data_IF_437504016627
#
_entry.id   IF_437504016627
#
_cell.length_a   1.000
_cell.length_b   1.000
_cell.length_c   1.000
_cell.angle_alpha   90.00
_cell.angle_beta   90.00
_cell.angle_gamma   90.00
#
_symmetry.space_group_name_H-M   'P 1'
#
loop_
_entity.id
_entity.type
_entity.pdbx_description
1 polymer ?
2 polymer ?
3 non-polymer ?
4 water ?
#
# COMPACT_ATOMS: atom_id res chain seq x y z
N UNK A 5 12.25 18.10 -11.65
CA UNK A 5 12.41 16.86 -10.84
C UNK A 5 12.45 15.59 -11.67
N UNK A 6 13.32 14.68 -11.26
CA UNK A 6 13.38 13.39 -12.01
C UNK A 6 12.19 12.54 -11.67
N UNK A 7 12.04 11.41 -12.39
CA UNK A 7 10.93 10.52 -12.04
C UNK A 7 11.18 9.97 -10.61
N UNK A 8 12.44 9.71 -10.24
CA UNK A 8 12.64 9.18 -8.91
C UNK A 8 12.29 10.21 -7.87
N UNK A 9 12.68 11.47 -8.12
CA UNK A 9 12.36 12.52 -7.18
C UNK A 9 10.82 12.71 -7.04
N UNK A 10 10.15 12.66 -8.17
CA UNK A 10 8.73 12.86 -8.19
C UNK A 10 8.01 11.74 -7.43
N UNK A 11 8.48 10.49 -7.61
CA UNK A 11 7.89 9.38 -6.93
C UNK A 11 8.17 9.43 -5.45
N UNK A 12 9.34 9.89 -5.01
CA UNK A 12 9.60 10.01 -3.59
C UNK A 12 8.62 11.05 -3.02
N UNK A 13 8.43 12.13 -3.78
CA UNK A 13 7.53 13.16 -3.30
C UNK A 13 6.06 12.73 -3.26
N UNK A 14 5.61 12.00 -4.28
CA UNK A 14 4.27 11.46 -4.27
C UNK A 14 4.09 10.50 -3.07
N UNK A 15 5.11 9.67 -2.79
CA UNK A 15 4.95 8.76 -1.64
C UNK A 15 4.59 9.52 -0.38
N UNK A 16 5.35 10.59 -0.14
CA UNK A 16 5.16 11.45 0.99
C UNK A 16 3.79 12.10 0.94
N UNK A 17 3.37 12.64 -0.22
CA UNK A 17 2.10 13.28 -0.32
C UNK A 17 0.96 12.28 -0.09
N UNK A 18 1.08 11.08 -0.66
CA UNK A 18 -0.01 10.11 -0.49
C UNK A 18 -0.15 9.75 0.97
N UNK A 19 1.00 9.49 1.62
CA UNK A 19 0.89 9.16 3.05
C UNK A 19 0.20 10.27 3.82
N UNK A 20 0.61 11.48 3.59
CA UNK A 20 0.12 12.66 4.30
C UNK A 20 -1.33 12.97 4.08
N UNK A 21 -1.78 12.80 2.85
CA UNK A 21 -3.19 12.95 2.53
C UNK A 21 -4.04 11.89 3.27
N UNK A 22 -3.57 10.65 3.29
CA UNK A 22 -4.36 9.61 3.96
C UNK A 22 -4.16 9.63 5.46
N UNK A 23 -2.94 10.06 5.90
CA UNK A 23 -2.77 10.11 7.34
C UNK A 23 -3.44 11.36 7.88
N UNK A 24 -3.71 12.42 7.18
CA UNK A 24 -4.29 13.61 7.78
C UNK A 24 -5.77 13.68 7.82
N UNK A 25 -6.54 12.57 7.84
CA UNK A 25 -7.97 12.72 7.93
C UNK A 25 -8.36 12.91 9.40
N UNK A 26 -7.68 12.27 10.35
CA UNK A 26 -8.09 12.48 11.72
C UNK A 26 -7.11 13.54 12.33
N UNK A 27 -6.97 13.62 13.66
CA UNK A 27 -6.09 14.64 14.22
C UNK A 27 -4.63 14.33 14.32
N UNK A 28 -4.21 13.17 13.79
CA UNK A 28 -2.81 12.81 13.85
C UNK A 28 -2.23 12.67 12.48
N UNK A 29 -1.60 13.61 11.80
CA UNK A 29 -1.11 13.27 10.45
C UNK A 29 0.18 12.57 10.40
N UNK A 30 0.67 11.91 11.44
CA UNK A 30 1.92 11.20 11.29
C UNK A 30 1.63 9.71 11.38
N UNK A 31 0.33 9.37 11.50
CA UNK A 31 0.04 7.90 11.62
C UNK A 31 -1.13 7.47 10.77
N UNK A 32 -1.16 6.35 10.06
CA UNK A 32 -2.42 6.06 9.31
C UNK A 32 -3.23 5.20 10.22
N UNK A 33 -4.44 5.61 10.69
CA UNK A 33 -5.11 4.59 11.56
C UNK A 33 -5.77 3.45 10.68
N UNK A 34 -6.41 2.49 11.30
CA UNK A 34 -7.11 1.37 10.66
C UNK A 34 -8.19 1.89 9.71
N UNK A 35 -8.94 2.92 10.16
CA UNK A 35 -9.94 3.49 9.29
C UNK A 35 -9.36 4.12 8.05
N UNK A 36 -8.28 4.86 8.23
CA UNK A 36 -7.62 5.51 7.14
C UNK A 36 -6.92 4.50 6.25
N UNK A 37 -6.46 3.41 6.80
CA UNK A 37 -5.79 2.40 5.95
C UNK A 37 -6.93 1.74 5.05
N UNK A 38 -8.09 1.51 5.65
CA UNK A 38 -9.28 0.97 4.98
C UNK A 38 -9.62 1.84 3.77
N UNK A 39 -9.62 3.15 3.96
CA UNK A 39 -9.92 4.08 2.88
C UNK A 39 -8.83 4.12 1.84
N UNK A 40 -7.56 4.11 2.30
CA UNK A 40 -6.45 4.14 1.35
C UNK A 40 -6.53 2.86 0.44
N UNK A 41 -6.65 1.70 1.03
CA UNK A 41 -6.73 0.42 0.39
C UNK A 41 -7.96 0.36 -0.55
N UNK A 42 -9.07 0.98 -0.20
CA UNK A 42 -10.20 0.94 -1.14
C UNK A 42 -10.17 2.06 -2.15
N UNK A 43 -9.15 2.91 -2.20
CA UNK A 43 -9.18 3.97 -3.17
C UNK A 43 -7.85 4.07 -3.93
N UNK A 44 -6.68 3.88 -3.33
CA UNK A 44 -5.42 4.01 -4.05
C UNK A 44 -5.09 2.59 -4.58
N UNK A 45 -5.45 1.59 -3.78
CA UNK A 45 -5.21 0.24 -4.13
C UNK A 45 -6.50 -0.56 -4.39
N UNK A 46 -7.55 0.10 -4.85
CA UNK A 46 -8.86 -0.51 -5.11
C UNK A 46 -8.77 -1.81 -5.91
N UNK A 47 -7.97 -1.83 -6.96
CA UNK A 47 -7.77 -2.95 -7.84
C UNK A 47 -7.28 -4.19 -7.15
N UNK A 48 -6.40 -4.05 -6.18
CA UNK A 48 -5.92 -5.22 -5.45
C UNK A 48 -6.93 -5.55 -4.38
N UNK A 49 -7.57 -4.50 -3.85
CA UNK A 49 -8.50 -4.72 -2.74
C UNK A 49 -9.80 -5.39 -3.16
N UNK A 50 -10.42 -4.86 -4.21
CA UNK A 50 -11.68 -5.37 -4.72
C UNK A 50 -11.59 -6.85 -5.06
N UNK A 51 -10.49 -7.29 -5.64
CA UNK A 51 -10.36 -8.73 -5.94
C UNK A 51 -10.70 -9.52 -4.68
N UNK A 52 -9.88 -9.43 -3.65
CA UNK A 52 -10.13 -10.14 -2.38
C UNK A 52 -11.54 -9.85 -1.89
N UNK A 53 -12.30 -10.85 -1.43
CA UNK A 53 -13.68 -10.65 -0.99
C UNK A 53 -13.86 -10.94 0.49
N UNK A 54 -12.77 -11.40 1.09
CA UNK A 54 -12.78 -11.71 2.53
C UNK A 54 -12.27 -10.43 3.21
N UNK A 55 -13.14 -9.80 3.99
CA UNK A 55 -12.84 -8.55 4.66
C UNK A 55 -11.86 -8.68 5.81
N UNK A 56 -11.54 -9.91 6.23
CA UNK A 56 -10.57 -10.12 7.29
C UNK A 56 -9.14 -9.95 6.71
N UNK A 57 -8.98 -9.94 5.40
CA UNK A 57 -7.69 -9.79 4.79
C UNK A 57 -7.00 -8.48 5.21
N UNK A 58 -7.65 -7.33 5.08
CA UNK A 58 -7.09 -6.06 5.49
C UNK A 58 -6.75 -6.04 6.95
N UNK A 59 -7.56 -6.70 7.78
CA UNK A 59 -7.24 -6.71 9.20
C UNK A 59 -5.94 -7.49 9.37
N UNK A 60 -5.79 -8.51 8.53
CA UNK A 60 -4.56 -9.32 8.67
C UNK A 60 -3.40 -8.56 8.06
N UNK A 61 -3.62 -7.76 7.02
CA UNK A 61 -2.48 -7.02 6.47
C UNK A 61 -2.01 -5.94 7.49
N UNK A 62 -2.97 -5.30 8.10
CA UNK A 62 -2.71 -4.24 9.07
C UNK A 62 -1.85 -4.76 10.21
N UNK A 63 -2.23 -5.90 10.78
CA UNK A 63 -1.48 -6.48 11.86
C UNK A 63 -0.05 -6.82 11.45
N UNK A 64 0.08 -7.37 10.28
CA UNK A 64 1.36 -7.71 9.72
C UNK A 64 2.21 -6.47 9.46
N UNK A 65 1.62 -5.34 9.05
CA UNK A 65 2.43 -4.17 8.76
C UNK A 65 2.75 -3.34 9.99
N UNK A 66 1.93 -3.49 11.02
CA UNK A 66 2.06 -2.74 12.25
C UNK A 66 3.20 -3.31 13.08
N UNK A 67 4.44 -3.08 12.67
CA UNK A 67 5.55 -3.63 13.40
C UNK A 67 5.69 -3.20 14.84
N UNK A 68 5.33 -2.02 15.29
CA UNK A 68 5.56 -1.76 16.73
C UNK A 68 4.26 -1.98 17.49
N UNK A 69 3.29 -2.52 16.81
CA UNK A 69 2.00 -2.86 17.32
C UNK A 69 1.26 -1.88 18.17
N UNK A 70 1.27 -0.60 17.77
CA UNK A 70 0.54 0.50 18.34
C UNK A 70 -0.81 0.65 17.65
N UNK A 71 -1.17 -0.18 16.68
CA UNK A 71 -2.46 -0.14 15.98
C UNK A 71 -2.54 0.85 14.84
N UNK A 72 -1.42 1.51 14.43
CA UNK A 72 -1.55 2.54 13.36
C UNK A 72 -0.43 2.39 12.37
N UNK A 73 -0.31 2.92 11.19
CA UNK A 73 0.88 2.65 10.39
C UNK A 73 1.65 4.00 10.40
N UNK A 74 2.96 3.94 10.69
CA UNK A 74 3.67 5.26 10.52
C UNK A 74 4.22 5.26 9.12
N UNK A 75 4.94 6.28 8.67
CA UNK A 75 5.46 6.31 7.31
C UNK A 75 6.28 5.14 6.85
N UNK A 76 7.18 4.70 7.72
CA UNK A 76 8.04 3.60 7.38
C UNK A 76 7.24 2.31 7.20
N UNK A 77 6.28 2.02 8.03
CA UNK A 77 5.43 0.84 7.93
C UNK A 77 4.62 0.93 6.66
N UNK A 78 4.18 2.14 6.36
CA UNK A 78 3.45 2.29 5.09
C UNK A 78 4.39 2.03 3.93
N UNK A 79 5.65 2.44 3.99
CA UNK A 79 6.59 2.16 2.92
C UNK A 79 6.83 0.66 2.75
N UNK A 80 6.83 -0.17 3.75
CA UNK A 80 7.01 -1.61 3.66
C UNK A 80 5.81 -2.19 2.87
N UNK A 81 4.62 -1.59 2.94
CA UNK A 81 3.48 -2.00 2.13
C UNK A 81 3.77 -1.67 0.67
N UNK A 82 4.17 -0.43 0.39
CA UNK A 82 4.47 -0.04 -0.97
C UNK A 82 5.56 -0.93 -1.55
N UNK A 83 6.62 -1.17 -0.83
CA UNK A 83 7.73 -1.97 -1.23
C UNK A 83 7.34 -3.47 -1.44
N UNK A 84 6.59 -4.06 -0.54
CA UNK A 84 6.16 -5.44 -0.66
C UNK A 84 5.37 -5.63 -1.97
N UNK A 85 4.49 -4.72 -2.31
CA UNK A 85 3.75 -4.74 -3.55
C UNK A 85 4.63 -4.52 -4.78
N UNK A 86 5.59 -3.57 -4.72
CA UNK A 86 6.43 -3.33 -5.88
C UNK A 86 7.30 -4.59 -6.04
N UNK A 87 7.77 -5.22 -5.00
CA UNK A 87 8.60 -6.41 -5.14
C UNK A 87 7.79 -7.55 -5.78
N UNK A 88 6.58 -7.85 -5.31
CA UNK A 88 5.79 -8.90 -5.95
C UNK A 88 5.55 -8.56 -7.39
N UNK A 89 5.25 -7.30 -7.72
CA UNK A 89 5.02 -6.95 -9.09
C UNK A 89 6.25 -7.09 -9.99
N UNK A 90 7.42 -6.79 -9.41
CA UNK A 90 8.65 -6.87 -10.19
C UNK A 90 8.98 -8.37 -10.39
N UNK A 91 8.74 -9.20 -9.41
CA UNK A 91 8.94 -10.63 -9.49
C UNK A 91 8.04 -11.21 -10.62
N UNK A 92 6.80 -10.80 -10.72
CA UNK A 92 5.92 -11.22 -11.79
C UNK A 92 6.40 -10.71 -13.13
N UNK A 93 6.94 -9.47 -13.16
CA UNK A 93 7.40 -9.01 -14.48
C UNK A 93 8.62 -9.89 -14.89
N UNK A 94 9.50 -10.30 -13.98
CA UNK A 94 10.65 -11.12 -14.35
C UNK A 94 10.18 -12.51 -14.84
N UNK A 95 9.30 -13.12 -14.08
CA UNK A 95 8.69 -14.41 -14.29
C UNK A 95 8.03 -14.49 -15.67
N UNK A 96 7.39 -13.43 -16.09
CA UNK A 96 6.70 -13.28 -17.33
C UNK A 96 7.63 -13.02 -18.49
N UNK A 97 8.78 -12.37 -18.22
CA UNK A 97 9.65 -12.12 -19.37
C UNK A 97 10.82 -13.06 -19.43
N UNK A 98 11.24 -13.72 -18.37
CA UNK A 98 12.41 -14.66 -18.45
C UNK A 98 11.78 -16.02 -18.19
N UNK A 99 10.93 -16.41 -19.13
CA UNK A 99 10.20 -17.65 -19.00
C UNK A 99 10.59 -18.78 -19.93
C UNK B 1 -0.65 0.99 -13.58
N UNK B 2 -1.35 0.71 -14.68
CA UNK B 2 -0.83 0.13 -15.88
C UNK B 2 -0.63 -1.38 -15.66
N UNK B 3 0.62 -1.83 -15.72
CA UNK B 3 0.91 -3.25 -15.54
C UNK B 3 0.68 -3.63 -14.08
N UNK B 4 0.97 -2.66 -13.22
CA UNK B 4 0.79 -2.89 -11.78
C UNK B 4 -0.65 -3.17 -11.42
N UNK B 5 -1.57 -2.30 -11.84
CA UNK B 5 -2.98 -2.49 -11.56
C UNK B 5 -3.48 -3.88 -11.96
N UNK B 6 -2.99 -4.39 -13.09
CA UNK B 6 -3.43 -5.72 -13.53
C UNK B 6 -2.79 -6.76 -12.62
N UNK B 7 -1.50 -6.51 -12.33
CA UNK B 7 -0.82 -7.48 -11.47
C UNK B 7 -1.58 -7.61 -10.15
N UNK B 8 -1.81 -6.47 -9.51
CA UNK B 8 -2.50 -6.43 -8.23
C UNK B 8 -3.80 -7.23 -8.26
N UNK B 9 -4.46 -7.19 -9.41
CA UNK B 9 -5.71 -7.91 -9.62
C UNK B 9 -5.49 -9.42 -9.61
N UNK B 10 -4.39 -9.85 -10.22
CA UNK B 10 -4.02 -11.25 -10.32
C UNK B 10 -3.39 -11.78 -9.03
N UNK B 11 -2.45 -11.04 -8.46
CA UNK B 11 -1.78 -11.46 -7.24
C UNK B 11 -2.55 -11.07 -5.98
N UNK B 12 -3.02 -12.07 -5.26
CA UNK B 12 -3.78 -11.97 -4.03
C UNK B 12 -5.26 -12.16 -4.34
X LIG C 1 -4.05 9.84 11.00
X LIG D 1 2.66 0.99 14.00
#
# INVERSE_FOLDING_TARGET
MAKRPTETERCIESLIAIFQKHAGRDGNNTKISKTEFLIFMNTELAAFTQNQKDPGVLDRMMKKLDLDSDGQLDFQEFLNLIGGLAIACHDSFIKSTQK
XAMVSAFLKQAW
CA CA
CA CA
#
